data_IF_111742662994
#
_entry.id   IF_111742662994
#
_cell.length_a   1.000
_cell.length_b   1.000
_cell.length_c   1.000
_cell.angle_alpha   90.00
_cell.angle_beta   90.00
_cell.angle_gamma   90.00
#
_symmetry.space_group_name_H-M   'P 1'
#
loop_
_entity.id
_entity.type
_entity.pdbx_description
1 polymer ?
#
# COMPACT_ATOMS: atom_id res chain seq x y z
N UNK A 1 -13.25 2.72 13.39
CA UNK A 1 -12.37 3.35 14.16
C UNK A 1 -11.40 2.26 15.14
N UNK A 2 -12.30 1.24 14.92
CA UNK A 2 -11.69 -0.31 16.09
C UNK A 2 -10.13 -0.89 16.01
N UNK A 3 -9.46 -0.71 14.58
CA UNK A 3 -8.31 -1.23 14.12
C UNK A 3 -6.95 -0.25 14.99
N UNK A 4 -6.95 0.74 15.23
CA UNK A 4 -5.84 1.10 15.66
C UNK A 4 -6.10 0.78 16.88
N UNK A 5 -6.96 0.87 17.94
CA UNK A 5 -7.19 0.69 18.89
C UNK A 5 -6.69 -1.02 19.09
N UNK A 6 -6.88 -2.23 18.75
CA UNK A 6 -6.54 -3.31 19.00
C UNK A 6 -5.00 -3.22 18.30
N UNK A 7 -4.62 -2.45 18.03
CA UNK A 7 -3.67 -3.02 17.49
C UNK A 7 -2.47 -2.07 18.54
N UNK A 8 -2.61 -0.79 19.44
CA UNK A 8 -2.34 -0.20 20.74
C UNK A 8 -2.48 -1.15 21.80
N UNK A 9 -3.69 -2.08 21.90
CA UNK A 9 -3.92 -2.96 22.96
C UNK A 9 -3.07 -4.72 22.48
N UNK A 10 -2.58 -4.37 21.47
CA UNK A 10 -1.42 -5.82 21.07
C UNK A 10 -0.21 -5.59 21.49
N UNK A 11 -0.01 -4.14 21.01
CA UNK A 11 1.34 -3.11 21.44
C UNK A 11 1.57 -3.58 23.21
N UNK A 12 0.86 -3.24 23.48
CA UNK A 12 0.92 -2.92 25.20
C UNK A 12 0.98 -4.18 25.52
N UNK A 13 0.34 -4.99 25.50
CA UNK A 13 -0.02 -6.74 25.63
C UNK A 13 1.62 -7.49 25.07
N UNK A 14 2.18 -7.22 24.41
CA UNK A 14 3.41 -7.94 24.27
C UNK A 14 4.48 -7.62 24.31
N UNK A 15 4.61 -6.11 25.38
CA UNK A 15 5.62 -5.54 25.79
C UNK A 15 5.11 -6.02 27.33
N UNK A 16 4.18 -5.82 28.04
CA UNK A 16 3.42 -6.32 29.49
C UNK A 16 3.87 -7.62 29.61
N UNK A 17 3.19 -8.48 28.58
CA UNK A 17 3.25 -10.03 28.63
C UNK A 17 4.21 -10.72 29.30
N UNK A 18 5.46 -10.20 29.17
CA UNK A 18 6.56 -10.56 29.61
C UNK A 18 6.85 -10.61 31.09
N UNK A 19 5.96 -10.07 31.66
CA UNK A 19 5.64 -9.45 33.25
C UNK A 19 5.13 -10.51 34.38
N UNK A 20 4.21 -10.99 33.39
CA UNK A 20 3.17 -12.32 33.90
C UNK A 20 4.14 -13.32 34.04
N UNK A 21 5.41 -13.57 33.68
CA UNK A 21 6.42 -15.10 33.17
C UNK A 21 7.32 -14.66 34.32
N UNK A 22 7.18 -13.71 35.34
CA UNK A 22 8.05 -13.58 36.10
C UNK A 22 8.42 -14.30 36.86
N UNK A 23 7.87 -15.44 37.06
CA UNK A 23 8.22 -17.17 37.42
C UNK A 23 8.91 -18.22 36.91
N UNK A 24 9.43 -17.57 35.91
CA UNK A 24 10.29 -18.54 34.78
C UNK A 24 11.57 -18.23 34.98
N UNK A 25 12.22 -19.42 35.13
CA UNK A 25 14.16 -18.68 34.76
C UNK A 25 14.77 -18.18 34.13
N UNK A 26 13.97 -17.88 32.46
CA UNK A 26 13.98 -17.30 31.24
C UNK A 26 13.51 -15.78 31.38
N UNK A 27 12.67 -15.51 32.38
CA UNK A 27 12.35 -13.86 32.22
C UNK A 27 13.07 -12.69 32.41
N UNK A 28 14.48 -12.34 32.62
CA UNK A 28 15.50 -11.59 32.19
C UNK A 28 15.61 -11.43 30.48
N UNK A 29 15.30 -12.76 29.76
CA UNK A 29 15.66 -12.62 27.89
C UNK A 29 14.20 -12.62 27.92
N UNK A 30 12.82 -12.91 28.37
CA UNK A 30 11.84 -12.65 27.45
C UNK A 30 11.97 -10.45 27.06
N UNK A 31 11.82 -10.08 28.01
CA UNK A 31 11.47 -8.46 27.93
C UNK A 31 12.25 -7.85 26.76
N UNK A 32 13.97 -7.72 26.75
CA UNK A 32 14.54 -7.70 25.44
C UNK A 32 14.17 -8.24 24.41
N UNK A 33 13.94 -9.63 23.91
CA UNK A 33 13.49 -10.20 23.08
C UNK A 33 11.68 -9.64 22.66
N UNK A 34 11.06 -9.61 23.44
CA UNK A 34 9.51 -8.74 23.30
C UNK A 34 9.88 -7.63 22.72
N UNK A 35 11.05 -6.80 23.41
CA UNK A 35 10.99 -5.48 22.17
C UNK A 35 11.85 -5.13 21.09
N UNK A 36 12.82 -6.18 21.31
CA UNK A 36 13.14 -6.52 19.46
C UNK A 36 12.33 -6.81 18.67
N UNK A 37 11.36 -7.66 18.93
CA UNK A 37 9.98 -8.17 18.11
C UNK A 37 9.28 -7.16 17.85
N UNK A 38 9.29 -5.84 18.75
CA UNK A 38 8.22 -4.84 18.42
C UNK A 38 8.66 -3.64 17.36
N UNK A 39 10.28 -3.21 17.96
CA UNK A 39 11.09 -2.64 16.98
C UNK A 39 11.20 -3.42 15.73
N UNK A 40 11.96 -4.64 15.76
CA UNK A 40 11.59 -4.97 14.28
C UNK A 40 10.41 -5.21 13.32
N UNK A 41 9.33 -5.08 14.20
CA UNK A 41 8.28 -5.15 13.29
C UNK A 41 7.78 -3.32 12.79
N UNK A 42 7.99 -2.56 13.67
CA UNK A 42 7.91 -1.14 13.74
C UNK A 42 8.72 -1.03 12.39
N UNK A 43 10.03 -1.22 12.47
CA UNK A 43 11.05 -1.17 11.43
C UNK A 43 10.48 -2.03 9.73
N UNK A 44 9.86 -2.78 9.82
CA UNK A 44 9.37 -3.40 9.12
C UNK A 44 8.08 -2.55 8.36
N UNK A 45 7.22 -2.32 9.16
CA UNK A 45 6.05 -1.38 9.04
C UNK A 45 6.25 -0.46 7.92
N UNK A 46 7.44 0.64 8.78
CA UNK A 46 8.06 1.72 8.39
C UNK A 46 8.66 1.38 6.91
N UNK A 47 9.76 0.62 6.57
CA UNK A 47 9.94 -0.22 5.13
C UNK A 47 9.04 -0.22 4.17
N UNK A 48 7.92 -1.18 4.92
CA UNK A 48 6.48 -1.49 4.23
C UNK A 48 5.89 -0.51 3.48
N UNK A 49 5.60 0.91 4.44
CA UNK A 49 4.71 1.88 4.18
C UNK A 49 5.44 2.85 2.98
N UNK A 50 7.10 2.57 3.40
CA UNK A 50 8.06 3.99 2.17
C UNK A 50 7.71 2.76 0.72
N UNK A 51 8.30 1.96 0.80
CA UNK A 51 8.03 0.94 -0.30
C UNK A 51 7.11 1.50 -1.13
N UNK A 52 5.00 1.39 -0.57
CA UNK A 52 4.24 1.46 -0.67
C UNK A 52 4.14 2.92 -1.32
N UNK A 53 4.26 3.91 -0.52
CA UNK A 53 4.62 5.34 -1.30
C UNK A 53 5.15 5.72 -2.20
N UNK A 54 6.63 5.24 -2.20
CA UNK A 54 7.56 4.79 -3.80
C UNK A 54 7.01 4.46 -5.24
N UNK A 55 6.46 3.05 -4.66
CA UNK A 55 5.56 2.70 -5.61
C UNK A 55 4.53 3.71 -6.83
N UNK A 56 3.14 4.11 -5.13
CA UNK A 56 2.53 4.79 -5.46
C UNK A 56 2.77 6.24 -6.65
N UNK A 57 4.06 6.83 -5.80
CA UNK A 57 4.38 7.82 -6.86
C UNK A 57 4.91 7.31 -7.76
N UNK A 58 5.62 6.25 -8.22
CA UNK A 58 6.62 5.81 -9.68
C UNK A 58 4.75 4.87 -10.31
N UNK A 59 3.76 4.90 -10.22
CA UNK A 59 3.19 4.39 -10.89
C UNK A 59 2.10 5.60 -11.25
N UNK A 60 1.86 6.64 -10.30
CA UNK A 60 1.62 8.17 -10.71
C UNK A 60 2.10 8.59 -11.94
N UNK A 61 3.41 8.86 -12.00
CA UNK A 61 4.34 9.09 -13.20
C UNK A 61 4.12 8.44 -13.97
N UNK A 62 3.60 6.80 -14.28
CA UNK A 62 3.54 6.06 -15.28
C UNK A 62 2.12 6.61 -16.02
N UNK A 63 1.00 6.51 -15.17
CA UNK A 63 -0.27 6.90 -15.71
C UNK A 63 -0.46 8.20 -16.28
N UNK A 64 0.56 9.48 -15.99
CA UNK A 64 0.35 10.40 -15.74
C UNK A 64 1.16 10.54 -17.77
N UNK A 65 2.24 9.98 -17.61
CA UNK A 65 3.24 9.85 -18.76
C UNK A 65 2.11 8.92 -20.14
N UNK A 66 2.12 7.95 -19.39
CA UNK A 66 0.73 6.81 -20.75
C UNK A 66 -0.55 7.65 -21.31
N UNK A 67 -1.00 8.62 -20.61
CA UNK A 67 -2.39 9.07 -19.99
C UNK A 67 -2.06 10.95 -21.16
N UNK A 68 -0.58 10.91 -21.29
CA UNK A 68 0.16 12.21 -22.32
C UNK A 68 0.22 11.88 -23.21
N UNK A 69 0.91 10.35 -23.72
CA UNK A 69 1.18 9.47 -24.53
C UNK A 69 0.09 9.32 -25.29
N UNK A 70 -1.11 8.90 -25.42
CA UNK A 70 -2.17 8.66 -25.68
C UNK A 70 -2.98 9.91 -26.32
N UNK A 71 -3.06 10.90 -25.35
CA UNK A 71 -3.74 12.00 -26.04
C UNK A 71 -2.93 12.68 -27.40
N UNK A 72 -1.43 12.04 -27.07
CA UNK A 72 -0.36 13.39 -28.40
C UNK A 72 -0.74 12.57 -29.11
N UNK A 73 -0.86 11.12 -29.05
CA UNK A 73 -1.17 9.85 -30.53
C UNK A 73 -2.61 10.12 -31.23
N UNK A 74 -3.49 11.39 -30.55
CA UNK A 74 -5.32 11.43 -31.43
C UNK A 74 -5.96 10.61 -30.63
N UNK A 75 -5.22 10.18 -29.19
CA UNK A 75 -6.66 9.22 -28.59
C UNK A 75 -7.67 9.92 -27.73
N UNK A 76 -8.73 10.05 -28.41
CA UNK A 76 -9.97 10.58 -27.98
C UNK A 76 -10.04 10.80 -26.26
N UNK A 77 -10.04 11.78 -26.15
CA UNK A 77 -10.46 12.05 -24.49
C UNK A 77 -11.52 11.94 -24.26
N UNK A 78 -13.05 11.82 -24.52
CA UNK A 78 -14.00 11.42 -24.14
C UNK A 78 -14.15 9.81 -23.94
N UNK A 79 -13.55 9.21 -24.51
CA UNK A 79 -13.20 7.91 -24.27
C UNK A 79 -12.29 7.18 -23.03
N UNK A 80 -10.83 7.90 -22.78
CA UNK A 80 -9.63 7.77 -21.92
C UNK A 80 -11.04 8.77 -20.48
N UNK A 81 -11.73 9.81 -20.27
CA UNK A 81 -12.64 9.82 -19.45
C UNK A 81 -14.07 8.97 -18.90
N UNK A 82 -14.41 8.44 -19.96
CA UNK A 82 -15.40 7.52 -19.74
C UNK A 82 -14.70 6.21 -19.21
N UNK A 83 -13.57 5.88 -19.39
CA UNK A 83 -12.74 4.61 -18.71
C UNK A 83 -12.18 4.29 -17.42
N UNK A 84 -11.91 5.84 -17.05
CA UNK A 84 -11.24 6.29 -15.61
C UNK A 84 -12.69 6.35 -14.72
N UNK A 85 -13.85 7.09 -15.45
CA UNK A 85 -14.81 7.11 -14.19
C UNK A 85 -14.86 5.77 -13.95
N UNK A 86 -15.76 4.52 -15.01
CA UNK A 86 -15.72 3.31 -14.65
C UNK A 86 -14.84 2.77 -13.58
N UNK A 87 -13.82 3.19 -13.92
CA UNK A 87 -12.58 2.63 -12.82
C UNK A 87 -13.30 3.16 -11.49
N UNK A 88 -13.04 5.07 -11.28
CA UNK A 88 -13.74 5.86 -10.25
C UNK A 88 -14.73 4.78 -9.38
N UNK A 89 -16.06 3.95 -10.34
CA UNK A 89 -16.95 3.47 -9.73
C UNK A 89 -16.68 2.03 -9.94
N UNK A 90 -15.70 1.65 -9.71
CA UNK A 90 -15.79 0.04 -9.70
C UNK A 90 -14.91 0.34 -7.86
N UNK A 91 -15.48 -0.84 -7.21
CA UNK A 91 -14.68 -1.60 -5.78
C UNK A 91 -13.65 -1.02 -5.33
N UNK A 92 -12.61 -0.36 -5.09
CA UNK A 92 -11.52 -0.23 -5.17
C UNK A 92 -10.77 -1.17 -4.47
N UNK A 93 -9.30 -1.60 -5.04
CA UNK A 93 -8.91 -2.77 -4.51
C UNK A 93 -7.74 -2.93 -3.24
N UNK A 94 -8.20 -3.60 -2.48
CA UNK A 94 -7.58 -3.28 -1.00
C UNK A 94 -6.22 -2.73 -0.49
N UNK A 95 -5.38 -2.67 -1.92
CA UNK A 95 -3.82 -1.76 -1.36
C UNK A 95 -4.10 -0.80 -2.58
N UNK A 96 -2.57 0.19 -2.06
CA UNK A 96 -2.65 1.20 -3.25
C UNK A 96 -2.55 1.20 -3.99
N UNK A 97 -1.23 -0.31 -4.30
CA UNK A 97 -0.62 -0.67 -5.57
C UNK A 97 -1.72 -1.38 -6.55
N UNK A 98 -2.99 -2.19 -5.68
CA UNK A 98 -4.10 -2.25 -6.62
C UNK A 98 -4.70 -1.27 -7.12
N UNK A 99 -5.30 -0.43 -6.28
CA UNK A 99 -5.44 0.71 -6.66
C UNK A 99 -4.70 1.35 -8.33
N UNK A 100 -3.75 1.43 -7.73
CA UNK A 100 -2.69 1.91 -9.18
C UNK A 100 -2.64 1.29 -10.45
N UNK A 101 -2.53 -0.06 -10.25
CA UNK A 101 -2.54 -1.05 -11.61
C UNK A 101 -4.06 -1.09 -12.01
N UNK A 102 -5.65 -0.60 -11.51
CA UNK A 102 -6.41 -0.71 -11.72
C UNK A 102 -6.74 0.66 -12.92
N UNK A 103 -5.82 1.55 -12.02
CA UNK A 103 -6.28 2.87 -12.69
C UNK A 103 -5.56 2.94 -14.27
N UNK A 104 -3.73 2.39 -14.36
CA UNK A 104 -3.16 1.92 -15.62
C UNK A 104 -3.76 0.92 -15.96
N UNK A 105 -4.72 0.11 -16.33
CA UNK A 105 -5.41 -1.11 -16.91
C UNK A 105 -6.39 -0.13 -18.00
N UNK A 106 -7.05 0.80 -17.35
CA UNK A 106 -7.98 1.43 -18.24
C UNK A 106 -7.61 2.49 -18.80
N UNK A 107 -6.24 2.70 -18.95
CA UNK A 107 -5.71 3.94 -19.81
C UNK A 107 -6.04 2.64 -21.47
N UNK A 108 -6.91 3.16 -22.42
CA UNK A 108 -6.81 2.81 -23.35
C UNK A 108 -5.36 2.58 -24.12
N UNK A 109 -5.05 1.45 -25.23
CA UNK A 109 -3.95 1.49 -25.88
C UNK A 109 -3.46 2.25 -26.57
N UNK A 110 -2.43 2.83 -26.90
CA UNK A 110 -2.73 3.93 -27.95
C UNK A 110 -2.61 3.39 -29.55
N UNK A 111 -3.40 4.15 -30.17
CA UNK A 111 -4.06 3.69 -31.58
C UNK A 111 -3.05 3.44 -31.97
N UNK A 112 -2.90 1.87 -32.66
CA UNK A 112 -1.70 1.75 -33.53
C UNK A 112 -2.01 2.54 -35.05
N UNK A 113 -0.68 3.25 -35.07
CA UNK A 113 -0.22 3.88 -36.28
C UNK A 113 -0.81 2.98 -37.66
N UNK A 114 -1.92 3.48 -38.09
CA UNK A 114 -2.29 3.34 -39.48
C UNK A 114 -1.47 3.69 -40.53
N UNK A 115 -0.85 2.41 -41.38
CA UNK A 115 0.20 2.14 -42.21
C UNK A 115 0.07 3.65 -43.50
#
# INVERSE_FOLDING_TARGET
MMIPLLVLVAWVLLTVWPLFFRRWKYWKYLLPLSNFIVVALGAWLLCYFQMERNFTRGAEAEAVSTTREYLKNGGDPAILSRKLEAVSDSPPPATPRGVMRHWLDAIPPLPEEQP
#
